data_IF_890875032890
#
_entry.id   IF_890875032890
#
_cell.length_a   1.000
_cell.length_b   1.000
_cell.length_c   1.000
_cell.angle_alpha   90.00
_cell.angle_beta   90.00
_cell.angle_gamma   90.00
#
_symmetry.space_group_name_H-M   'P 1'
#
loop_
_entity.id
_entity.type
_entity.pdbx_description
1 polymer ?
#
# COMPACT_ATOMS: atom_id res chain seq x y z
N UNK A 1 6.82 5.47 -31.36
CA UNK A 1 6.30 6.85 -30.60
C UNK A 1 7.40 6.67 -29.16
N UNK A 2 7.88 7.51 -28.56
CA UNK A 2 9.16 7.79 -27.09
C UNK A 2 7.79 8.47 -26.59
N UNK A 3 7.00 8.25 -25.80
CA UNK A 3 6.76 8.68 -24.81
C UNK A 3 7.11 8.96 -23.85
N UNK A 4 7.30 10.65 -23.68
CA UNK A 4 7.89 11.06 -22.90
C UNK A 4 7.05 11.15 -21.29
N UNK A 5 7.77 10.41 -20.42
CA UNK A 5 7.24 10.31 -19.06
C UNK A 5 7.89 11.27 -17.93
N UNK A 6 7.32 12.23 -17.25
CA UNK A 6 7.66 13.19 -16.31
C UNK A 6 7.03 12.71 -15.21
N UNK A 7 7.82 13.15 -14.26
CA UNK A 7 7.78 12.72 -12.84
C UNK A 7 6.50 13.40 -12.38
N UNK A 8 5.57 12.47 -11.74
CA UNK A 8 4.15 13.61 -10.66
C UNK A 8 4.71 14.48 -10.21
N UNK A 9 4.10 15.96 -9.74
CA UNK A 9 3.95 16.87 -9.18
C UNK A 9 3.15 16.53 -8.24
N UNK A 10 4.08 16.46 -6.87
CA UNK A 10 2.98 16.38 -5.25
C UNK A 10 3.23 14.92 -4.66
N UNK A 11 2.21 14.76 -4.36
CA UNK A 11 1.64 13.24 -3.78
C UNK A 11 0.84 12.43 -4.30
N UNK A 12 1.30 11.27 -4.42
CA UNK A 12 0.46 9.87 -4.84
C UNK A 12 -0.40 9.66 -3.87
N UNK A 13 -1.72 9.93 -3.72
CA UNK A 13 -2.43 8.68 -3.50
C UNK A 13 -3.12 7.54 -3.97
N UNK A 14 -3.14 6.78 -2.69
CA UNK A 14 -2.93 5.45 -2.98
C UNK A 14 -4.42 4.94 -2.38
N UNK A 15 -5.56 4.78 -2.70
CA UNK A 15 -6.80 4.86 -2.42
C UNK A 15 -7.15 2.77 -2.40
N UNK A 16 -7.35 2.48 -1.40
CA UNK A 16 -7.70 0.86 -0.97
C UNK A 16 -8.96 0.50 -1.12
N UNK A 17 -9.20 -0.52 -1.74
CA UNK A 17 -10.87 -1.00 -1.63
C UNK A 17 -10.86 -2.84 -0.99
N UNK A 18 -11.09 -1.96 -0.11
CA UNK A 18 -10.90 -2.60 1.58
C UNK A 18 -9.47 -2.21 2.29
N UNK A 19 -10.06 -2.22 3.37
CA UNK A 19 -8.40 -2.07 4.76
C UNK A 19 -8.20 -3.32 5.00
N UNK A 20 -8.38 -4.45 4.69
CA UNK A 20 -8.06 -6.26 5.49
C UNK A 20 -6.38 -6.34 4.97
N UNK A 21 -6.21 -7.32 5.43
CA UNK A 21 -4.95 -8.06 5.13
C UNK A 21 -4.27 -7.57 4.47
N UNK A 22 -4.17 -7.37 3.41
CA UNK A 22 -3.07 -6.94 2.15
C UNK A 22 -2.88 -5.67 1.98
N UNK A 23 -3.43 -4.73 2.51
CA UNK A 23 -3.61 -3.48 2.51
C UNK A 23 -3.23 -3.03 3.87
N UNK A 24 -3.36 -3.50 5.07
CA UNK A 24 -2.38 -3.46 5.56
C UNK A 24 -1.50 -3.74 6.17
N UNK A 25 -0.72 -4.66 5.45
CA UNK A 25 0.31 -4.72 5.03
C UNK A 25 0.95 -4.25 3.81
N UNK A 26 0.51 -3.32 3.21
CA UNK A 26 1.20 -2.93 2.34
C UNK A 26 1.43 -1.82 2.79
N UNK A 27 0.82 -0.96 3.68
CA UNK A 27 0.65 0.66 4.29
C UNK A 27 1.47 -0.13 5.55
N UNK A 28 1.43 -0.51 6.04
CA UNK A 28 2.71 -0.91 7.18
C UNK A 28 3.99 -1.40 6.62
N UNK A 29 4.22 -1.94 5.59
CA UNK A 29 5.56 -1.65 5.07
C UNK A 29 5.98 -0.66 4.32
N UNK A 30 5.31 0.51 3.92
CA UNK A 30 5.30 1.15 3.41
C UNK A 30 5.99 2.44 4.19
N UNK A 31 5.39 2.70 5.47
CA UNK A 31 5.67 3.32 6.84
C UNK A 31 6.65 2.90 7.45
N UNK A 32 6.84 1.59 7.44
CA UNK A 32 8.50 1.15 7.70
C UNK A 32 9.42 1.18 7.68
N UNK A 33 9.43 0.89 5.89
CA UNK A 33 10.56 1.99 5.22
C UNK A 33 10.69 3.43 5.29
N UNK A 34 9.75 4.06 5.52
CA UNK A 34 9.53 5.11 5.19
C UNK A 34 10.91 5.92 6.59
N UNK A 35 10.51 5.24 7.38
CA UNK A 35 11.27 4.97 9.09
C UNK A 35 12.12 4.48 9.21
N UNK A 36 12.98 3.97 8.01
CA UNK A 36 14.27 2.87 7.82
C UNK A 36 14.45 1.97 8.35
N UNK A 37 12.68 1.48 9.05
CA UNK A 37 12.97 0.38 10.11
C UNK A 37 12.74 -1.23 9.02
N UNK A 38 12.43 -0.93 8.02
CA UNK A 38 12.19 -2.21 7.22
C UNK A 38 12.85 -1.60 6.07
N UNK A 39 13.72 -2.91 5.10
CA UNK A 39 13.72 -2.74 3.62
C UNK A 39 12.47 -3.06 2.96
N UNK A 40 12.44 -2.42 1.49
CA UNK A 40 11.42 -2.89 0.76
C UNK A 40 12.04 -3.72 0.09
N UNK A 41 11.54 -5.23 0.38
CA UNK A 41 12.53 -6.29 -0.12
C UNK A 41 11.69 -6.80 -1.07
N UNK A 42 10.87 -6.93 -1.00
CA UNK A 42 9.86 -7.56 -2.04
C UNK A 42 9.27 -6.74 -3.45
N UNK A 43 9.55 -5.27 -3.15
CA UNK A 43 9.47 -4.10 -4.45
C UNK A 43 10.56 -3.85 -4.93
N UNK A 44 10.66 -4.34 -6.46
CA UNK A 44 11.35 -4.74 -7.31
C UNK A 44 11.54 -2.89 -7.81
N UNK A 45 10.76 -2.02 -8.20
CA UNK A 45 10.37 -1.00 -8.40
C UNK A 45 11.68 -0.40 -7.34
N UNK A 46 11.55 -0.62 -6.29
CA UNK A 46 12.43 0.42 -4.93
C UNK A 46 13.90 -0.24 -5.06
N UNK A 47 13.92 -1.63 -4.91
CA UNK A 47 15.39 -2.41 -5.04
C UNK A 47 15.82 -2.77 -6.24
N UNK A 48 14.83 -3.11 -7.13
CA UNK A 48 15.03 -4.25 -8.71
C UNK A 48 16.28 -3.03 -9.70
N UNK A 49 16.73 -4.14 -10.41
CA UNK A 49 17.98 -2.89 -11.55
C UNK A 49 17.69 -3.87 -12.78
N UNK A 50 17.52 -2.85 -13.56
CA UNK A 50 16.88 -3.28 -15.11
C UNK A 50 18.53 -3.62 -15.84
N UNK A 51 18.21 -4.15 -16.74
CA UNK A 51 19.03 -4.03 -17.95
C UNK A 51 18.84 -3.23 -19.02
N UNK A 52 19.70 -1.90 -19.41
CA UNK A 52 19.54 -1.22 -20.40
C UNK A 52 20.67 -1.27 -21.06
N UNK A 53 20.72 -0.89 -22.45
CA UNK A 53 21.44 -1.32 -23.50
C UNK A 53 21.76 -2.28 -24.27
N UNK A 54 22.39 -2.86 -24.59
CA UNK A 54 22.57 -4.00 -25.72
C UNK A 54 24.42 -4.14 -25.98
N UNK A 55 24.47 -5.85 -26.22
CA UNK A 55 26.23 -5.86 -26.11
C UNK A 55 27.27 -5.38 -25.40
N UNK A 56 28.53 -4.73 -25.59
CA UNK A 56 29.20 -3.80 -24.49
C UNK A 56 28.62 -2.75 -23.97
N UNK A 57 27.55 -1.93 -24.33
CA UNK A 57 27.05 -0.89 -23.87
C UNK A 57 26.06 -1.44 -22.72
N UNK A 58 25.55 -2.91 -21.80
CA UNK A 58 25.17 -3.27 -21.44
C UNK A 58 25.37 -2.83 -19.86
N UNK A 59 24.27 -2.17 -19.30
CA UNK A 59 24.49 -1.85 -18.02
C UNK A 59 22.99 -2.10 -16.88
N UNK A 60 23.62 -2.03 -15.66
CA UNK A 60 21.85 -3.01 -15.07
C UNK A 60 21.90 -0.83 -14.14
N UNK A 61 20.80 -0.47 -13.92
CA UNK A 61 20.28 0.39 -13.50
C UNK A 61 19.16 0.65 -12.53
N UNK A 62 19.12 0.97 -11.38
CA UNK A 62 18.22 0.88 -10.36
C UNK A 62 16.66 1.29 -11.19
N UNK A 63 15.43 0.52 -11.14
CA UNK A 63 14.53 0.89 -11.92
C UNK A 63 14.21 2.61 -11.64
N UNK A 64 14.20 3.33 -10.37
CA UNK A 64 13.87 4.63 -10.27
C UNK A 64 14.85 5.06 -10.99
N UNK A 65 15.99 5.26 -11.73
CA UNK A 65 17.13 5.97 -11.97
C UNK A 65 16.63 5.90 -14.34
N UNK A 66 15.78 4.83 -14.14
CA UNK A 66 15.21 4.71 -15.32
C UNK A 66 13.64 5.25 -15.73
N UNK A 67 12.83 4.78 -14.49
CA UNK A 67 11.59 5.74 -14.70
C UNK A 67 11.51 6.57 -13.64
N UNK A 68 10.58 8.16 -13.63
CA UNK A 68 10.53 8.58 -12.72
C UNK A 68 8.89 8.20 -11.61
N UNK A 69 9.73 7.60 -10.93
CA UNK A 69 8.86 6.87 -9.47
C UNK A 69 8.46 8.24 -8.53
N UNK A 70 7.43 7.27 -8.31
CA UNK A 70 7.41 8.54 -6.79
C UNK A 70 7.99 8.16 -5.89
N UNK A 71 8.75 8.80 -4.35
CA UNK A 71 8.82 8.76 -3.56
C UNK A 71 8.07 8.03 -2.61
N UNK A 72 8.63 6.80 -1.56
CA UNK A 72 7.55 6.28 -1.12
C UNK A 72 7.04 7.61 0.16
N UNK A 73 8.25 8.47 0.04
CA UNK A 73 7.63 9.43 1.54
C UNK A 73 6.31 10.54 1.01
N UNK A 74 6.14 10.49 -0.41
CA UNK A 74 5.12 11.05 -1.29
C UNK A 74 3.54 10.03 -1.62
N UNK A 75 4.00 8.62 -1.28
CA UNK A 75 2.31 8.26 -1.10
C UNK A 75 1.52 8.51 0.13
N UNK A 76 -0.15 9.01 -0.15
CA UNK A 76 -0.64 9.48 0.66
C UNK A 76 -1.84 7.69 0.65
N UNK A 77 -2.39 7.74 1.67
CA UNK A 77 -3.52 6.24 1.62
C UNK A 77 -4.45 6.44 2.37
N UNK A 78 -5.43 5.81 1.73
CA UNK A 78 -7.08 5.88 1.71
C UNK A 78 -7.37 4.44 1.89
N UNK A 79 -8.91 4.50 2.14
CA UNK A 79 -8.87 3.14 1.72
C UNK A 79 -10.88 3.41 1.83
N UNK A 80 -11.77 2.48 1.51
CA UNK A 80 -13.37 2.13 1.44
C UNK A 80 -13.52 0.78 2.14
N UNK A 81 -14.08 0.79 3.04
CA UNK A 81 -14.19 -0.68 3.58
C UNK A 81 -15.88 -0.41 4.38
N UNK A 82 -16.57 -1.54 4.53
CA UNK A 82 -18.04 -2.03 5.38
C UNK A 82 -17.86 -2.10 6.64
N UNK A 83 -16.19 -2.19 7.48
CA UNK A 83 -15.94 -2.13 8.61
C UNK A 83 -15.24 -0.46 8.94
N UNK A 84 -15.65 -0.03 10.13
CA UNK A 84 -15.20 0.77 10.69
C UNK A 84 -13.85 1.52 11.23
N UNK A 85 -13.43 -0.27 11.63
CA UNK A 85 -11.55 -0.04 12.07
C UNK A 85 -10.60 0.76 11.35
N UNK A 86 -9.76 1.24 11.78
CA UNK A 86 -9.03 2.29 11.20
C UNK A 86 -7.61 0.84 10.68
N UNK A 87 -6.55 1.37 10.00
CA UNK A 87 -6.06 0.63 9.74
C UNK A 87 -5.10 -0.29 10.49
N UNK A 88 -4.51 0.55 12.11
CA UNK A 88 -4.37 -0.39 12.93
C UNK A 88 -4.68 -1.39 13.72
N UNK A 89 -6.42 -1.58 13.94
CA UNK A 89 -7.32 -2.27 14.26
C UNK A 89 -7.40 -3.25 13.48
N UNK A 90 -7.64 -2.63 12.08
CA UNK A 90 -7.70 -4.16 10.94
C UNK A 90 -6.39 -4.89 10.59
N UNK A 91 -5.36 -4.36 11.36
CA UNK A 91 -3.98 -4.74 11.09
C UNK A 91 -4.08 -5.95 11.99
N UNK A 92 -4.20 -5.65 13.28
CA UNK A 92 -4.60 -6.37 14.44
C UNK A 92 -5.37 -7.80 14.41
N UNK A 93 -6.47 -7.31 13.88
CA UNK A 93 -7.84 -8.22 13.53
C UNK A 93 -7.13 -9.04 12.69
N UNK A 94 -6.52 -8.61 11.40
CA UNK A 94 -6.26 -9.91 10.50
C UNK A 94 -4.83 -10.78 10.75
N UNK A 95 -4.41 -10.31 11.69
CA UNK A 95 -3.29 -11.10 12.15
C UNK A 95 -2.00 -11.65 11.40
N UNK A 96 -1.77 -10.67 10.13
CA UNK A 96 -0.57 -11.64 8.67
C UNK A 96 0.44 -10.83 9.91
N UNK A 97 0.36 -9.78 10.26
CA UNK A 97 1.53 -8.76 11.01
C UNK A 97 1.55 -9.06 11.93
N UNK A 98 2.68 -9.14 13.22
CA UNK A 98 3.03 -9.16 14.45
C UNK A 98 2.30 -7.74 14.94
N UNK A 99 2.33 -8.07 16.25
CA UNK A 99 1.40 -6.63 17.24
C UNK A 99 3.30 -5.67 17.14
N UNK A 100 4.67 -6.62 17.52
CA UNK A 100 5.91 -6.21 17.47
C UNK A 100 5.82 -4.97 15.97
N UNK A 101 5.56 -5.82 14.93
CA UNK A 101 6.15 -5.28 13.35
C UNK A 101 4.81 -3.99 12.86
N UNK A 102 3.88 -3.74 14.03
CA UNK A 102 3.23 -2.87 13.52
C UNK A 102 2.82 -1.65 14.79
N UNK A 103 3.31 -1.75 15.59
CA UNK A 103 3.45 -0.95 16.57
C UNK A 103 4.38 0.25 16.59
N UNK A 104 5.41 0.37 15.76
CA UNK A 104 6.52 1.19 15.45
C UNK A 104 5.54 2.40 14.45
N UNK A 105 4.97 2.27 13.60
CA UNK A 105 3.81 2.91 12.46
C UNK A 105 2.21 2.87 13.01
N UNK A 106 2.25 2.78 14.67
CA UNK A 106 1.03 2.83 15.41
C UNK A 106 0.24 3.94 15.08
N UNK A 107 0.80 5.47 15.33
CA UNK A 107 0.13 6.55 15.19
C UNK A 107 -0.50 6.70 13.30
N UNK A 108 0.79 6.39 12.87
CA UNK A 108 0.08 6.75 11.55
C UNK A 108 -0.49 5.68 11.05
N UNK A 109 -0.84 4.71 11.19
CA UNK A 109 -2.01 3.47 11.12
C UNK A 109 -3.59 4.01 11.39
N UNK A 110 -3.44 4.36 12.80
CA UNK A 110 -4.52 5.08 13.70
C UNK A 110 -5.50 6.21 13.04
N UNK A 111 -4.38 6.97 12.28
CA UNK A 111 -5.03 8.13 11.31
C UNK A 111 -5.41 7.62 9.85
N UNK A 112 -5.55 6.53 9.44
CA UNK A 112 -5.75 6.18 8.03
C UNK A 112 -7.13 5.39 8.96
N UNK A 113 -8.58 6.13 8.43
CA UNK A 113 -9.99 5.39 8.74
C UNK A 113 -10.10 5.16 7.07
N UNK A 114 -11.24 4.30 6.99
CA UNK A 114 -11.82 4.14 6.00
C UNK A 114 -12.72 4.86 6.03
N UNK A 115 -13.60 5.12 4.44
CA UNK A 115 -14.15 5.64 4.23
C UNK A 115 -15.32 4.93 4.01
N UNK A 116 -16.91 4.82 4.24
CA UNK A 116 -17.73 3.86 3.92
C UNK A 116 -18.13 2.90 2.99
N UNK A 117 -18.04 2.22 2.50
CA UNK A 117 -18.03 1.35 1.04
C UNK A 117 -19.20 1.51 0.55
N UNK A 118 -19.48 1.73 -0.45
CA UNK A 118 -20.72 1.48 -1.47
C UNK A 118 -20.91 0.70 -1.87
N UNK A 119 -22.02 -0.24 -2.09
CA UNK A 119 -22.18 -1.02 -3.11
C UNK A 119 -23.56 -1.39 -3.46
N UNK A 120 -24.17 -1.55 -4.16
CA UNK A 120 -25.57 -2.35 -4.19
C UNK A 120 -25.40 -3.40 -3.51
N UNK A 121 -26.71 -3.81 -2.61
CA UNK A 121 -27.47 -4.53 -2.30
C UNK A 121 -27.59 -5.75 -2.90
N UNK A 122 -27.97 -5.26 -3.86
CA UNK A 122 -28.95 -7.13 -5.00
C UNK A 122 -27.94 -7.38 -5.38
N UNK A 123 -26.84 -6.61 -5.67
CA UNK A 123 -25.56 -7.02 -6.15
C UNK A 123 -24.59 -7.99 -5.06
N UNK A 124 -24.87 -7.65 -3.99
CA UNK A 124 -23.66 -7.64 -2.99
C UNK A 124 -24.29 -8.13 -1.89
N UNK A 125 -25.65 -8.93 -1.62
CA UNK A 125 -26.46 -9.59 -0.71
C UNK A 125 -25.84 -9.64 0.52
N UNK A 126 -24.11 -10.34 0.66
CA UNK A 126 -23.63 -11.09 1.47
C UNK A 126 -23.12 -9.78 2.77
N UNK A 127 -23.18 -8.31 1.90
CA UNK A 127 -22.72 -7.18 2.63
C UNK A 127 -23.47 -6.23 3.39
N UNK A 128 -24.82 -6.61 3.02
CA UNK A 128 -25.68 -6.40 3.88
C UNK A 128 -26.18 -6.26 4.91
N UNK A 129 -25.78 -7.71 5.29
CA UNK A 129 -26.06 -8.30 7.16
C UNK A 129 -24.48 -7.69 8.02
N UNK A 130 -25.11 -7.08 8.82
CA UNK A 130 -24.00 -6.75 9.55
C UNK A 130 -23.45 -8.37 10.60
N UNK A 131 -23.80 -9.03 10.48
CA UNK A 131 -23.65 -9.88 11.05
C UNK A 131 -22.37 -10.82 10.09
N UNK A 132 -22.33 -10.75 8.97
CA UNK A 132 -21.17 -10.97 7.52
C UNK A 132 -20.30 -10.93 8.02
N UNK A 133 -19.19 -11.89 8.82
CA UNK A 133 -17.42 -11.61 8.21
C UNK A 133 -16.69 -11.52 9.70
N UNK A 134 -17.09 -11.09 11.00
CA UNK A 134 -16.58 -10.98 11.98
C UNK A 134 -17.08 -12.39 13.20
N UNK A 135 -16.97 -13.59 12.88
CA UNK A 135 -17.12 -14.31 14.27
C UNK A 135 -15.94 -13.50 15.51
N UNK A 136 -16.29 -13.40 16.08
CA UNK A 136 -15.67 -13.51 17.18
C UNK A 136 -14.50 -14.22 17.77
#
# INVERSE_FOLDING_TARGET
MTTDIKPAKGKLGVLCVGLGAVSTTLITGVLMARKGLANPVGSFTQLGKMRVGRGEKKQYKHVGEIVPLASLNDIVFGAWDVFTDNAYESALYCQVLKKEDIEPVRDELERIKPMKACFDPDSAKNLVDPSFGRVP
#
